data_IF_278512293841
#
_entry.id   IF_278512293841
#
_cell.length_a   1.000
_cell.length_b   1.000
_cell.length_c   1.000
_cell.angle_alpha   90.00
_cell.angle_beta   90.00
_cell.angle_gamma   90.00
#
_symmetry.space_group_name_H-M   'P 1'
#
loop_
_entity.id
_entity.type
_entity.pdbx_description
1 polymer ?
#
# COMPACT_ATOMS: atom_id res chain seq x y z
N UNK A 1 -10.42 -0.37 3.02
CA UNK A 1 -10.26 0.63 4.67
C UNK A 1 -11.39 2.00 4.13
N UNK A 2 -11.47 2.62 3.13
CA UNK A 2 -12.04 3.60 3.11
C UNK A 2 -11.39 4.97 3.75
N UNK A 3 -10.48 4.71 4.15
CA UNK A 3 -9.68 5.90 4.78
C UNK A 3 -8.81 6.49 3.85
N UNK A 4 -9.26 8.39 4.32
CA UNK A 4 -8.10 9.35 3.92
C UNK A 4 -7.20 9.68 4.14
N UNK A 5 -6.83 9.03 5.44
CA UNK A 5 -5.75 9.10 5.76
C UNK A 5 -4.34 8.39 5.50
N UNK A 6 -3.41 8.96 4.70
CA UNK A 6 -2.08 8.07 4.37
C UNK A 6 -2.46 7.07 3.17
N UNK A 7 -2.63 7.70 2.52
CA UNK A 7 -3.12 6.76 1.28
C UNK A 7 -1.88 7.34 0.46
N UNK A 8 -0.94 5.83 0.17
CA UNK A 8 0.12 5.72 -1.17
C UNK A 8 -0.33 5.94 -2.33
N UNK A 9 -0.29 7.35 -3.21
CA UNK A 9 -0.52 7.55 -4.28
C UNK A 9 0.60 7.25 -5.73
N UNK A 10 2.02 6.79 -4.73
CA UNK A 10 3.00 6.34 -5.57
C UNK A 10 2.19 5.48 -6.48
N UNK A 11 2.87 4.95 -7.72
CA UNK A 11 2.93 3.95 -8.57
C UNK A 11 1.50 3.49 -8.55
N UNK A 12 0.23 4.47 -9.03
CA UNK A 12 -1.05 4.36 -8.98
C UNK A 12 -2.04 3.98 -7.68
N UNK A 13 -1.33 3.62 -6.72
CA UNK A 13 -1.85 2.97 -6.19
C UNK A 13 -2.89 3.12 -5.68
N UNK A 14 -3.19 4.25 -4.80
CA UNK A 14 -4.22 5.00 -4.08
C UNK A 14 -4.62 3.81 -2.64
N UNK A 15 -3.93 3.47 -2.72
CA UNK A 15 -4.32 2.54 -1.05
C UNK A 15 -3.48 3.34 0.04
N UNK A 16 -4.51 3.14 1.02
CA UNK A 16 -3.88 3.50 2.77
C UNK A 16 -2.95 2.86 3.00
N UNK A 17 -2.07 3.60 3.81
CA UNK A 17 -0.80 2.21 4.67
C UNK A 17 -1.18 1.04 5.09
N UNK A 18 -2.45 0.90 5.32
CA UNK A 18 -2.64 -0.32 6.26
C UNK A 18 -2.92 -1.57 5.57
N UNK A 19 -3.99 -1.15 4.13
CA UNK A 19 -4.64 -1.98 3.35
C UNK A 19 -3.40 -2.31 2.35
N UNK A 20 -2.55 -1.18 2.21
CA UNK A 20 -0.91 -1.66 1.39
C UNK A 20 0.01 -2.78 2.03
N UNK A 21 0.22 -2.32 3.36
CA UNK A 21 0.75 -3.91 3.46
C UNK A 21 0.22 -5.15 3.87
N UNK A 22 -1.08 -5.60 3.52
CA UNK A 22 -2.22 -6.50 3.39
C UNK A 22 -1.37 -6.78 2.07
N UNK A 23 -1.33 -6.11 0.96
CA UNK A 23 -1.77 -6.88 -0.36
C UNK A 23 -0.37 -6.16 -1.40
N UNK A 24 0.95 -5.70 0.15
CA UNK A 24 2.44 -5.32 -0.81
C UNK A 24 2.85 -6.57 -1.02
N UNK A 25 3.01 -7.52 -0.84
CA UNK A 25 3.57 -8.99 -0.85
C UNK A 25 2.57 -9.29 -2.51
N UNK A 26 1.72 -9.51 -2.25
CA UNK A 26 0.67 -9.92 -3.83
C UNK A 26 1.16 -8.96 -4.85
N UNK A 27 1.35 -7.94 -4.79
CA UNK A 27 1.81 -7.08 -5.85
C UNK A 27 3.04 -7.09 -6.15
N UNK A 28 3.86 -7.76 -5.41
CA UNK A 28 5.38 -8.34 -5.75
C UNK A 28 6.51 -6.91 -5.28
N UNK A 29 5.85 -6.30 -4.02
CA UNK A 29 6.96 -5.64 -3.40
C UNK A 29 7.54 -6.75 -1.91
N UNK A 30 8.93 -6.14 -2.19
CA UNK A 30 9.63 -7.06 -1.31
C UNK A 30 10.34 -6.39 -0.11
N UNK A 31 10.58 -6.90 0.95
CA UNK A 31 10.92 -5.84 2.29
C UNK A 31 12.78 -6.83 1.76
N UNK A 32 13.47 -6.04 1.77
CA UNK A 32 15.18 -6.03 1.74
C UNK A 32 15.74 -5.28 2.98
N UNK A 33 15.45 -4.84 3.68
CA UNK A 33 15.39 -4.42 5.40
C UNK A 33 14.44 -3.69 6.30
#
# INVERSE_FOLDING_TARGET
>A
CGSRDAVIQKYGLYLCRQCFREVALSLGFRKYS
#
